data_IF_740650321959
#
_entry.id   IF_740650321959
#
_cell.length_a   1.000
_cell.length_b   1.000
_cell.length_c   1.000
_cell.angle_alpha   90.00
_cell.angle_beta   90.00
_cell.angle_gamma   90.00
#
_symmetry.space_group_name_H-M   'P 1'
#
loop_
_entity.id
_entity.type
_entity.pdbx_description
1 polymer ?
#
# COMPACT_ATOMS: atom_id res chain seq x y z
N UNK A 1 -2.20 14.43 16.71
CA UNK A 1 -1.77 15.56 16.28
C UNK A 1 -0.41 15.06 15.11
N UNK A 2 0.67 14.40 15.75
CA UNK A 2 1.78 14.78 14.91
C UNK A 2 1.51 13.74 13.74
N UNK A 3 0.59 12.96 12.99
CA UNK A 3 0.11 12.07 11.99
C UNK A 3 -0.15 13.37 10.95
N UNK A 4 -1.17 13.81 11.50
CA UNK A 4 -1.46 15.32 10.67
C UNK A 4 -0.76 16.20 10.22
N UNK A 5 0.19 16.61 11.03
CA UNK A 5 1.53 17.12 10.83
C UNK A 5 2.25 16.57 9.63
N UNK A 6 2.97 15.20 9.20
CA UNK A 6 3.47 14.40 8.74
C UNK A 6 2.57 14.86 7.29
N UNK A 7 1.19 14.29 7.28
CA UNK A 7 0.39 14.37 6.04
C UNK A 7 -0.07 15.66 5.78
N UNK A 8 0.01 16.95 6.30
CA UNK A 8 -0.08 18.00 5.68
C UNK A 8 1.52 19.09 5.09
N UNK A 9 2.88 18.41 6.12
CA UNK A 9 4.03 18.42 5.47
C UNK A 9 3.97 18.06 4.11
N UNK A 10 3.60 16.54 4.14
CA UNK A 10 3.62 16.05 2.98
C UNK A 10 2.80 16.59 1.94
N UNK A 11 1.52 17.09 2.27
CA UNK A 11 0.68 17.80 1.20
C UNK A 11 1.94 19.31 0.62
N UNK A 12 1.95 20.06 1.65
CA UNK A 12 2.60 20.84 1.06
C UNK A 12 3.70 21.00 0.66
N UNK A 13 4.35 19.95 0.49
CA UNK A 13 6.24 19.79 -0.22
C UNK A 13 5.39 19.52 -1.69
N UNK A 14 4.40 18.66 -1.99
CA UNK A 14 3.61 18.24 -3.26
C UNK A 14 3.21 19.46 -3.88
N UNK A 15 2.23 20.43 -3.25
CA UNK A 15 2.46 21.57 -3.65
C UNK A 15 3.21 22.91 -4.54
N UNK A 16 4.36 22.70 -4.15
CA UNK A 16 5.53 23.11 -3.95
C UNK A 16 6.30 23.06 -5.64
N UNK A 17 5.79 22.26 -6.68
CA UNK A 17 6.47 21.29 -7.62
C UNK A 17 5.50 21.44 -8.74
N UNK A 18 4.46 22.48 -8.84
CA UNK A 18 3.24 22.24 -9.82
C UNK A 18 3.95 22.06 -11.71
N UNK A 19 5.09 21.60 -11.93
CA UNK A 19 5.74 21.69 -13.50
C UNK A 19 5.09 19.80 -13.66
N UNK A 20 4.81 20.16 -14.80
CA UNK A 20 4.29 18.79 -15.46
C UNK A 20 4.19 17.38 -14.06
N UNK A 21 2.94 17.67 -13.40
CA UNK A 21 2.63 16.11 -13.23
C UNK A 21 2.19 15.00 -14.21
N UNK A 22 3.19 13.86 -14.01
CA UNK A 22 2.80 13.03 -14.89
C UNK A 22 1.59 12.36 -14.07
N UNK A 23 0.37 12.05 -14.38
CA UNK A 23 -1.12 11.56 -13.99
C UNK A 23 -1.29 10.04 -14.43
N UNK A 24 -0.99 8.94 -13.63
CA UNK A 24 -0.89 7.54 -14.03
C UNK A 24 -2.41 6.62 -13.51
N UNK A 25 -3.00 6.09 -14.22
CA UNK A 25 -4.22 5.28 -13.45
C UNK A 25 -4.33 3.72 -13.93
N UNK A 26 -4.62 2.39 -13.13
CA UNK A 26 -4.47 1.34 -13.50
C UNK A 26 -4.77 0.13 -12.86
N UNK A 27 -5.00 -1.20 -13.64
CA UNK A 27 -4.95 -2.28 -12.30
C UNK A 27 -4.01 -2.61 -11.31
N UNK A 28 -3.98 -2.70 -10.08
CA UNK A 28 -3.03 -3.04 -9.36
C UNK A 28 -3.55 -4.49 -8.78
N UNK A 29 -2.66 -5.51 -8.40
CA UNK A 29 -2.92 -6.69 -7.51
C UNK A 29 -1.69 -6.77 -6.60
N UNK A 30 -2.20 -7.22 -5.77
CA UNK A 30 -1.25 -7.03 -4.27
C UNK A 30 -1.49 -8.71 -3.45
N UNK A 31 0.09 -9.48 -3.62
CA UNK A 31 -0.24 -10.65 -2.56
C UNK A 31 0.16 -10.03 -1.37
N UNK A 32 -0.43 -10.77 -0.55
CA UNK A 32 -0.47 -10.77 1.10
C UNK A 32 -0.17 -11.78 1.81
N UNK A 33 0.11 -12.89 1.51
CA UNK A 33 0.63 -13.97 1.66
C UNK A 33 2.20 -13.98 2.25
N UNK A 34 3.32 -15.39 2.77
CA UNK A 34 4.21 -15.57 3.10
C UNK A 34 5.15 -15.76 1.70
N UNK A 35 6.03 -14.56 1.27
CA UNK A 35 6.38 -14.87 0.03
C UNK A 35 7.22 -16.19 -0.34
N UNK A 36 7.65 -16.68 0.67
CA UNK A 36 8.39 -17.52 0.87
C UNK A 36 7.92 -19.16 0.83
N UNK A 37 6.60 -19.13 0.92
CA UNK A 37 5.52 -20.24 0.75
C UNK A 37 5.10 -20.38 0.11
N UNK A 38 5.67 -21.33 -1.09
CA UNK A 38 4.79 -21.28 -2.60
C UNK A 38 3.75 -22.04 -2.60
N UNK A 39 3.15 -22.68 -1.39
CA UNK A 39 1.82 -23.38 -1.53
C UNK A 39 0.79 -22.05 -1.24
N UNK A 40 0.83 -21.13 -0.43
CA UNK A 40 0.24 -19.79 -0.27
C UNK A 40 -0.18 -19.73 -1.40
N UNK A 41 0.87 -19.42 -2.71
CA UNK A 41 0.73 -18.82 -3.83
C UNK A 41 -0.68 -19.52 -4.71
N UNK A 42 -1.22 -20.52 -4.05
CA UNK A 42 -2.81 -21.32 -4.70
C UNK A 42 -3.69 -20.53 -4.04
N UNK A 43 -3.74 -20.08 -3.09
CA UNK A 43 -4.67 -19.38 -1.97
C UNK A 43 -5.38 -18.09 -2.47
N UNK A 44 -6.32 -18.17 -3.02
CA UNK A 44 -6.81 -16.73 -3.52
C UNK A 44 -7.17 -16.03 -2.58
N UNK A 45 -7.33 -16.21 -1.02
CA UNK A 45 -7.37 -15.34 0.18
C UNK A 45 -6.09 -14.31 0.25
N UNK A 46 -5.11 -14.68 -0.65
CA UNK A 46 -4.13 -13.96 -0.48
C UNK A 46 -3.19 -12.97 -1.67
N UNK A 47 -5.09 -12.82 -2.42
CA UNK A 47 -4.63 -11.84 -3.30
C UNK A 47 -5.55 -11.04 -3.07
N UNK A 48 -5.23 -9.63 -3.38
CA UNK A 48 -6.01 -8.67 -3.47
C UNK A 48 -5.94 -8.35 -5.19
N UNK A 49 -7.12 -7.30 -5.79
CA UNK A 49 -7.05 -6.57 -6.88
C UNK A 49 -7.92 -5.38 -7.18
N UNK A 50 -7.34 -4.43 -7.52
CA UNK A 50 -7.98 -3.13 -7.40
C UNK A 50 -7.41 -2.27 -8.89
N UNK A 51 -7.27 -1.00 -8.66
CA UNK A 51 -6.73 0.14 -8.96
C UNK A 51 -5.50 0.68 -8.54
N UNK A 52 -4.64 1.28 -9.16
CA UNK A 52 -3.53 2.23 -8.20
C UNK A 52 -3.84 3.69 -9.04
N UNK A 53 -4.16 4.81 -8.57
CA UNK A 53 -3.56 6.13 -9.11
C UNK A 53 -2.48 6.77 -8.60
N UNK A 54 -1.41 7.24 -9.53
CA UNK A 54 -0.21 7.23 -9.36
C UNK A 54 -0.49 9.47 -9.36
N UNK A 55 0.39 9.73 -8.99
CA UNK A 55 0.86 11.59 -9.26
C UNK A 55 2.38 11.54 -8.91
N UNK A 56 2.77 11.55 -9.92
CA UNK A 56 4.51 11.99 -10.19
C UNK A 56 4.62 13.61 -10.48
N UNK A 57 5.37 14.03 -9.51
CA UNK A 57 5.64 15.34 -9.43
C UNK A 57 7.32 15.06 -9.73
N UNK A 58 8.31 15.91 -10.48
CA UNK A 58 9.32 15.20 -10.35
C UNK A 58 10.36 13.88 -9.29
N UNK A 59 10.91 14.40 -8.90
CA UNK A 59 11.32 13.48 -7.87
C UNK A 59 10.47 12.63 -7.01
N UNK A 60 9.47 13.24 -6.67
CA UNK A 60 8.08 12.78 -5.61
C UNK A 60 6.97 12.07 -6.16
N UNK A 61 6.09 10.97 -5.95
CA UNK A 61 5.08 10.22 -6.64
C UNK A 61 4.35 10.18 -5.46
N UNK A 62 2.82 10.04 -5.27
CA UNK A 62 2.04 9.84 -4.84
C UNK A 62 1.20 9.25 -5.41
N UNK A 63 0.94 7.61 -4.76
CA UNK A 63 0.17 6.95 -5.09
C UNK A 63 -1.45 6.38 -4.00
N UNK A 64 -2.22 5.99 -4.61
CA UNK A 64 -3.41 6.03 -3.86
C UNK A 64 -3.61 4.64 -4.61
N UNK A 65 -3.68 3.71 -3.91
CA UNK A 65 -4.26 2.06 -4.27
C UNK A 65 -5.77 1.87 -3.60
N UNK A 66 -6.87 1.64 -4.37
CA UNK A 66 -8.05 0.97 -3.87
C UNK A 66 -8.59 -0.66 -4.02
N UNK A 67 -7.81 -1.77 -2.89
CA UNK A 67 -8.01 -2.63 -3.49
C UNK A 67 -8.48 -3.86 -2.99
N UNK A 68 -9.39 -4.81 -3.12
CA UNK A 68 -10.15 -5.81 -2.93
C UNK A 68 -9.95 -7.43 -2.91
N UNK A 69 -10.11 -8.00 -1.50
CA UNK A 69 -9.66 -9.06 -1.03
C UNK A 69 -10.95 -9.87 -0.99
N UNK A 70 -10.94 -10.94 -0.52
CA UNK A 70 -11.70 -12.00 0.10
C UNK A 70 -11.10 -12.75 1.29
N UNK A 71 -11.41 -12.85 2.50
CA UNK A 71 -10.92 -14.56 3.20
C UNK A 71 -12.00 -15.02 3.16
N UNK A 72 -12.24 -16.27 2.44
CA UNK A 72 -13.04 -17.30 2.21
C UNK A 72 -13.25 -18.08 3.92
N UNK A 73 -12.09 -18.26 4.76
CA UNK A 73 -11.98 -19.18 5.62
C UNK A 73 -12.39 -18.14 6.61
N UNK A 74 -12.95 -16.97 7.11
CA UNK A 74 -13.89 -16.09 7.93
C UNK A 74 -15.06 -15.39 7.27
N UNK A 75 -15.06 -16.10 5.78
CA UNK A 75 -16.60 -14.96 5.32
C UNK A 75 -16.43 -13.77 5.11
N UNK A 76 -15.51 -12.93 5.36
CA UNK A 76 -14.85 -11.58 5.58
C UNK A 76 -14.73 -11.74 3.69
N UNK A 77 -15.06 -9.92 3.40
CA UNK A 77 -14.87 -9.27 2.40
C UNK A 77 -13.78 -7.98 3.03
N UNK A 78 -12.42 -7.87 2.58
CA UNK A 78 -12.05 -6.38 2.89
C UNK A 78 -11.30 -5.51 1.66
N UNK A 79 -11.55 -4.42 1.95
CA UNK A 79 -11.16 -3.24 1.25
C UNK A 79 -10.21 -2.34 1.60
N UNK A 80 -8.99 -2.13 1.24
CA UNK A 80 -7.73 -1.91 1.63
C UNK A 80 -7.43 -0.36 0.82
N UNK A 81 -7.14 0.52 1.39
CA UNK A 81 -7.20 1.85 1.08
C UNK A 81 -5.55 2.00 1.48
N UNK A 82 -4.53 2.09 0.45
CA UNK A 82 -3.24 2.21 0.61
C UNK A 82 -2.99 3.59 0.05
N UNK A 83 -2.58 4.45 0.83
CA UNK A 83 -2.19 5.87 0.44
C UNK A 83 -0.60 6.03 0.51
N UNK A 84 0.22 5.97 -0.49
CA UNK A 84 1.78 6.41 -0.38
C UNK A 84 2.42 7.51 -0.86
N UNK A 85 3.44 8.14 -0.79
CA UNK A 85 4.24 9.25 -0.80
C UNK A 85 5.85 8.45 -1.03
N UNK A 86 6.21 8.72 -2.08
CA UNK A 86 7.71 7.69 -2.77
C UNK A 86 9.09 9.16 -3.03
N UNK A 87 9.48 9.13 -2.92
CA UNK A 87 11.12 9.66 -3.26
C UNK A 87 11.43 8.70 -4.32
N UNK A 88 11.36 9.27 -5.87
CA UNK A 88 11.52 8.28 -6.98
C UNK A 88 12.83 8.96 -7.73
N UNK A 89 13.55 8.07 -8.60
CA UNK A 89 14.68 8.35 -9.63
C UNK A 89 14.11 7.40 -10.68
N UNK A 90 14.20 8.54 -11.94
CA UNK A 90 14.54 7.96 -12.67
C UNK A 90 15.75 7.64 -14.15
N UNK A 91 15.70 6.10 -14.19
CA UNK A 91 17.10 6.37 -15.71
C UNK A 91 16.37 6.05 -16.43
N UNK A 92 16.97 6.61 -17.92
CA UNK A 92 16.08 6.34 -19.01
C UNK A 92 14.52 5.59 -18.67
N UNK A 93 14.38 4.43 -19.16
CA UNK A 93 13.11 3.58 -18.63
C UNK A 93 12.74 3.04 -18.13
N UNK A 94 13.86 3.12 -16.80
CA UNK A 94 13.36 2.50 -15.32
C UNK A 94 13.25 3.43 -14.25
N UNK A 95 12.57 3.17 -13.65
CA UNK A 95 11.76 3.66 -12.27
C UNK A 95 12.51 3.28 -11.41
N UNK A 96 12.66 3.87 -9.74
CA UNK A 96 13.08 3.14 -8.35
C UNK A 96 12.70 4.27 -7.64
N UNK A 97 12.18 3.98 -6.58
CA UNK A 97 11.73 4.39 -5.61
C UNK A 97 11.37 4.00 -3.98
N UNK A 98 11.64 4.89 -3.11
CA UNK A 98 10.99 4.62 -1.41
C UNK A 98 10.37 5.55 -0.55
N UNK A 99 9.99 5.01 -0.53
CA UNK A 99 8.71 5.92 0.15
C UNK A 99 7.75 5.37 1.80
N UNK A 100 6.67 6.13 2.40
CA UNK A 100 6.10 5.35 3.32
C UNK A 100 4.54 6.08 3.35
N UNK A 101 3.61 5.22 3.58
CA UNK A 101 2.20 5.61 3.58
C UNK A 101 1.60 4.72 4.73
N UNK A 102 0.12 4.64 4.79
CA UNK A 102 -0.97 4.14 5.28
C UNK A 102 -1.61 3.32 4.72
N UNK A 103 -1.95 1.88 5.23
CA UNK A 103 -2.96 1.01 4.84
C UNK A 103 -4.03 1.03 5.79
N UNK A 104 -5.25 1.09 4.87
CA UNK A 104 -6.42 1.61 5.80
C UNK A 104 -7.43 0.21 5.18
N UNK A 105 -7.74 -0.84 6.02
CA UNK A 105 -8.44 -1.74 5.66
C UNK A 105 -9.70 -1.78 6.30
N UNK A 106 -10.66 -1.93 5.90
CA UNK A 106 -11.97 -1.79 6.02
C UNK A 106 -12.90 -3.33 5.24
N UNK A 107 -13.47 -4.12 6.50
CA UNK A 107 -13.18 -5.17 6.45
C UNK A 107 -15.19 -5.63 6.61
N UNK A 108 -15.51 -6.50 5.66
CA UNK A 108 -16.84 -6.48 5.44
C UNK A 108 -17.62 -7.89 5.94
N UNK A 109 -18.37 -8.06 7.47
CA UNK A 109 -18.55 -9.33 7.77
C UNK A 109 -19.56 -9.57 6.52
N UNK A 110 -19.48 -10.61 5.99
CA UNK A 110 -20.87 -11.13 5.04
C UNK A 110 -22.07 -12.19 6.78
N UNK A 111 -21.02 -12.09 7.45
CA UNK A 111 -22.07 -13.02 8.67
C UNK A 111 -23.26 -11.78 9.15
N UNK A 112 -22.78 -11.06 9.50
CA UNK A 112 -23.49 -9.84 10.66
C UNK A 112 -23.85 -8.64 9.75
N UNK A 113 -22.81 -8.58 8.69
CA UNK A 113 -23.68 -7.38 7.53
C UNK A 113 -22.80 -6.25 8.42
N UNK A 114 -21.94 -6.31 9.34
CA UNK A 114 -20.97 -5.13 10.31
C UNK A 114 -19.92 -5.10 8.99
N UNK A 115 -19.51 -3.41 9.25
CA UNK A 115 -18.77 -2.68 8.52
C UNK A 115 -17.38 -2.78 9.82
N UNK A 116 -16.55 -3.24 9.87
CA UNK A 116 -15.44 -3.60 10.93
C UNK A 116 -13.95 -2.59 10.13
N UNK A 117 -13.27 -2.51 11.13
CA UNK A 117 -11.71 -1.99 10.82
C UNK A 117 -10.95 -2.89 11.49
N UNK A 118 -9.85 -3.31 11.26
CA UNK A 118 -9.03 -3.55 12.39
C UNK A 118 -8.09 -2.83 13.17
N UNK A 119 -7.49 -2.78 14.00
CA UNK A 119 -7.24 -2.11 15.23
C UNK A 119 -6.45 -3.07 16.25
N UNK A 120 -4.88 -3.43 16.22
CA UNK A 120 -4.07 -4.05 17.30
C UNK A 120 -4.58 -5.63 16.78
N UNK A 121 -5.02 -5.74 15.66
CA UNK A 121 -5.60 -7.17 15.62
C UNK A 121 -6.67 -7.45 16.04
N UNK A 122 -7.69 -6.52 16.39
CA UNK A 122 -8.86 -6.72 16.87
C UNK A 122 -10.02 -6.29 15.59
N UNK A 123 -11.00 -7.23 15.45
CA UNK A 123 -11.83 -6.27 14.46
C UNK A 123 -13.09 -5.58 15.44
N UNK A 124 -13.07 -4.69 14.95
CA UNK A 124 -13.95 -3.42 15.79
C UNK A 124 -15.03 -2.56 15.01
N UNK A 125 -16.37 -2.45 15.30
CA UNK A 125 -16.88 -1.47 14.52
C UNK A 125 -16.48 -0.06 14.34
N UNK A 126 -16.89 0.13 12.59
CA UNK A 126 -16.21 2.05 12.69
C UNK A 126 -16.86 2.65 13.26
N UNK A 127 -17.16 3.40 14.48
CA UNK A 127 -17.95 4.28 14.71
C UNK A 127 -17.83 5.51 14.45
N UNK A 128 -15.99 6.13 13.97
CA UNK A 128 -15.84 7.15 13.26
C UNK A 128 -14.64 7.16 12.32
N UNK A 129 -14.84 7.43 11.36
CA UNK A 129 -13.64 7.94 9.86
C UNK A 129 -12.39 7.79 10.88
N UNK A 130 -12.02 9.06 11.63
CA UNK A 130 -11.01 9.35 11.81
C UNK A 130 -10.20 8.49 12.83
N UNK A 131 -10.69 6.91 13.39
CA UNK A 131 -10.58 6.27 14.33
C UNK A 131 -9.56 5.28 13.30
N UNK A 132 -10.25 5.24 11.98
CA UNK A 132 -9.73 4.04 11.09
C UNK A 132 -8.14 4.27 10.97
N UNK A 133 -7.90 6.16 10.08
CA UNK A 133 -6.93 6.82 9.66
C UNK A 133 -5.70 6.65 10.88
N UNK A 134 -6.23 6.65 12.18
CA UNK A 134 -5.60 6.77 13.12
C UNK A 134 -4.93 5.72 14.19
N UNK A 135 -5.48 5.02 13.50
CA UNK A 135 -4.87 3.12 14.15
C UNK A 135 -4.44 2.53 12.70
N UNK A 136 -4.07 2.98 11.75
CA UNK A 136 -3.95 2.48 10.62
C UNK A 136 -2.52 2.40 10.53
N UNK A 137 -1.95 1.17 9.83
CA UNK A 137 -0.33 0.83 10.20
C UNK A 137 0.71 1.76 9.40
N UNK A 138 1.64 2.20 9.64
CA UNK A 138 2.80 2.81 8.56
C UNK A 138 3.10 1.71 7.86
N UNK A 139 3.09 1.53 6.47
CA UNK A 139 3.91 1.00 5.47
C UNK A 139 4.76 1.69 4.95
N UNK A 140 6.48 1.18 5.02
CA UNK A 140 7.49 1.66 4.42
C UNK A 140 7.34 1.03 2.99
N UNK A 141 7.44 1.41 1.50
CA UNK A 141 7.13 1.21 0.41
C UNK A 141 8.65 1.23 -0.52
N UNK A 142 9.42 0.27 -0.95
CA UNK A 142 9.96 0.11 -1.87
C UNK A 142 9.60 0.15 -3.20
N UNK A 143 10.21 0.38 -4.26
CA UNK A 143 9.30 0.32 -5.39
C UNK A 143 10.93 0.25 -6.60
N UNK A 144 10.10 -0.58 -7.96
CA UNK A 144 10.63 -0.40 -8.91
C UNK A 144 9.57 -0.92 -9.99
N UNK A 145 10.08 0.07 -11.38
CA UNK A 145 9.12 -0.36 -12.36
C UNK A 145 10.14 0.04 -13.82
N UNK A 146 9.44 0.06 -14.89
CA UNK A 146 9.64 0.49 -16.19
C UNK A 146 8.97 1.49 -17.08
N UNK A 147 8.98 2.23 -17.19
CA UNK A 147 8.09 3.09 -17.89
C UNK A 147 8.18 3.04 -19.71
N UNK A 148 7.47 3.35 -20.55
CA UNK A 148 7.16 2.86 -21.87
C UNK A 148 6.90 4.28 -22.53
N UNK A 149 6.71 5.38 -22.36
CA UNK A 149 5.87 6.30 -22.79
C UNK A 149 4.19 6.25 -22.10
N UNK A 150 3.77 5.53 -22.88
CA UNK A 150 1.94 5.44 -22.25
C UNK A 150 1.77 4.47 -21.54
N UNK A 151 2.76 3.35 -21.44
CA UNK A 151 2.87 2.40 -20.24
C UNK A 151 3.56 2.14 -19.63
N UNK A 152 3.10 2.11 -17.73
CA UNK A 152 4.22 1.56 -16.84
C UNK A 152 3.94 0.51 -16.25
N UNK A 153 4.87 -0.26 -15.64
CA UNK A 153 4.80 -1.74 -14.93
C UNK A 153 5.60 -1.33 -13.76
N UNK A 154 4.98 -1.90 -12.59
CA UNK A 154 5.28 -1.46 -11.27
C UNK A 154 5.33 -2.37 -10.34
N UNK A 155 6.23 -2.57 -9.96
CA UNK A 155 6.65 -3.39 -8.62
C UNK A 155 6.83 -2.67 -7.17
N UNK A 156 5.96 -3.17 -6.67
CA UNK A 156 6.00 -2.93 -5.19
C UNK A 156 6.35 -3.76 -3.84
N UNK A 157 7.22 -3.36 -2.86
CA UNK A 157 7.27 -4.01 -1.73
C UNK A 157 6.70 -3.28 -0.95
N UNK A 158 5.96 -3.56 0.22
CA UNK A 158 5.46 -3.18 1.31
C UNK A 158 5.87 -3.57 2.37
N UNK A 159 6.58 -3.27 3.65
CA UNK A 159 6.56 -3.96 5.15
C UNK A 159 5.51 -3.03 5.55
N UNK A 160 4.83 -3.35 6.86
CA UNK A 160 4.35 -3.02 8.34
C UNK A 160 5.50 -2.28 8.99
N UNK A 161 5.48 -1.14 9.32
CA UNK A 161 6.12 -0.64 9.92
C UNK A 161 6.19 -1.14 11.66
N UNK A 162 5.16 -1.95 11.96
CA UNK A 162 4.95 -2.50 13.25
C UNK A 162 6.07 -3.47 13.46
N UNK A 163 5.85 -4.29 11.79
CA UNK A 163 6.84 -5.51 12.09
C UNK A 163 8.47 -5.20 11.80
N UNK A 164 8.75 -3.88 11.49
CA UNK A 164 10.44 -3.54 11.31
C UNK A 164 10.52 -3.26 13.18
N UNK A 165 9.65 -2.52 14.06
CA UNK A 165 9.65 -2.40 15.28
C UNK A 165 10.29 -3.46 15.90
N UNK A 166 9.30 -4.65 15.80
CA UNK A 166 9.24 -6.37 16.42
C UNK A 166 10.79 -6.48 16.08
N UNK A 167 11.14 -6.05 14.41
CA UNK A 167 12.80 -6.82 14.25
C UNK A 167 13.96 -5.99 15.49
N UNK A 168 13.66 -5.08 15.27
CA UNK A 168 14.44 -3.74 16.27
C UNK A 168 14.56 -4.25 17.93
N UNK A 169 13.33 -4.32 18.12
CA UNK A 169 13.12 -4.85 19.59
C UNK A 169 13.44 -6.09 19.87
N UNK A 170 13.11 -7.44 19.11
CA UNK A 170 13.26 -8.78 19.79
C UNK A 170 14.07 -9.25 18.87
N UNK A 171 14.93 -8.85 18.40
CA UNK A 171 15.84 -9.33 16.93
C UNK A 171 15.69 -10.92 15.99
N UNK A 172 14.01 -10.27 15.78
CA UNK A 172 13.89 -10.99 14.89
C UNK A 172 14.74 -11.46 13.58
N UNK A 173 15.09 -12.81 12.91
CA UNK A 173 15.74 -12.72 11.70
C UNK A 173 15.23 -12.20 10.56
N UNK A 174 16.41 -11.41 10.07
CA UNK A 174 15.97 -10.40 8.55
C UNK A 174 15.09 -10.94 7.57
N UNK A 175 15.54 -12.62 7.77
CA UNK A 175 14.74 -12.98 6.92
C UNK A 175 13.20 -13.09 6.90
N UNK A 176 12.77 -13.57 8.17
CA UNK A 176 11.14 -13.64 8.87
C UNK A 176 10.76 -12.36 8.49
N UNK A 177 11.42 -11.22 8.62
CA UNK A 177 10.97 -10.13 9.01
C UNK A 177 10.54 -9.75 7.34
N UNK A 178 11.67 -9.70 6.14
CA UNK A 178 11.13 -9.83 4.83
C UNK A 178 10.26 -10.57 4.46
N UNK A 179 9.96 -11.50 5.20
CA UNK A 179 8.86 -12.52 4.14
C UNK A 179 7.62 -11.98 5.02
N UNK A 180 7.58 -11.30 5.65
CA UNK A 180 6.38 -10.45 6.11
C UNK A 180 6.01 -9.31 5.45
N UNK A 181 6.67 -8.84 4.25
CA UNK A 181 6.11 -7.88 3.51
C UNK A 181 5.31 -8.49 2.45
N UNK A 182 4.36 -7.48 1.72
CA UNK A 182 3.18 -7.37 1.01
C UNK A 182 4.11 -7.08 -0.28
N UNK A 183 3.90 -8.02 -1.53
CA UNK A 183 4.50 -7.69 -3.10
C UNK A 183 3.41 -7.25 -3.72
N UNK A 184 3.14 -5.82 -4.67
CA UNK A 184 2.22 -5.63 -5.81
C UNK A 184 2.87 -5.32 -6.69
N UNK A 185 1.83 -5.43 -8.10
CA UNK A 185 2.31 -5.26 -9.50
C UNK A 185 1.11 -4.53 -10.14
N UNK A 186 1.20 -2.92 -10.82
CA UNK A 186 0.55 -2.28 -10.97
C UNK A 186 0.94 -2.18 -12.44
N UNK A 187 -0.08 -2.32 -13.30
CA UNK A 187 -0.29 -1.85 -14.87
C UNK A 187 -0.44 -0.40 -14.91
N UNK A 188 -0.08 0.44 -15.29
CA UNK A 188 -0.25 1.99 -15.32
C UNK A 188 -0.31 2.57 -16.38
N UNK A 189 -1.41 3.37 -16.80
CA UNK A 189 -1.25 4.16 -18.37
C UNK A 189 -1.23 5.19 -17.59
N UNK A 190 -0.53 6.08 -18.56
CA UNK A 190 -0.42 7.70 -18.44
C UNK A 190 -1.29 8.49 -18.67
N UNK A 191 -2.08 9.30 -18.18
CA UNK A 191 -3.01 10.28 -18.48
C UNK A 191 -2.76 11.59 -19.31
N UNK A 192 -1.98 12.23 -18.96
CA UNK A 192 -1.49 13.54 -19.46
C UNK A 192 0.24 13.33 -18.80
#
# INVERSE_FOLDING_TARGET
MKKVIIVMLILAISATGLFAALIQVGPNGRYTGDISEIEEYKDISNYEFGAEARVNISAFSLAANALFGQDVSKNTDYFNTIITENLRAEVAIFEVGIGAGFDLPIIWDKTTGDVLVEINGENRPIEKFYEVFGNSDVLLRASCGVNLGGLGVALDYKLPWSTLQKYFQDKEDTIETVKKGRVSLALLFNLF
#
